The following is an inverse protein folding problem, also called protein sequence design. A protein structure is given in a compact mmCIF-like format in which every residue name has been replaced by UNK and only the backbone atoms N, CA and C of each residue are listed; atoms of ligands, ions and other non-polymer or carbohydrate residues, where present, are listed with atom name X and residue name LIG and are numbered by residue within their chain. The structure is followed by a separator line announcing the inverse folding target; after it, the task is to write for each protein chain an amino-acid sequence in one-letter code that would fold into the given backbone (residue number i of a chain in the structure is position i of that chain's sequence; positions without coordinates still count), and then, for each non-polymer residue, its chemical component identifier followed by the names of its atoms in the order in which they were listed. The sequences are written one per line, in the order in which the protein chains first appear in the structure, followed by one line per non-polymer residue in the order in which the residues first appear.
data_IF_032446666121
#
_entry.id   IF_032446666121
#
_cell.length_a   1.000
_cell.length_b   1.000
_cell.length_c   1.000
_cell.angle_alpha   90.00
_cell.angle_beta   90.00
_cell.angle_gamma   90.00
#
_symmetry.space_group_name_H-M   'P 1'
#
loop_
_entity.id
_entity.type
_entity.pdbx_description
1 polymer ?
#
# COMPACT_ATOMS: atom_id res chain seq x y z
N UNK A 1 0.82 11.58 20.53
CA UNK A 1 2.01 11.66 21.33
C UNK A 1 1.92 10.11 21.88
N UNK A 2 3.21 9.90 22.59
CA UNK A 2 3.48 8.37 22.68
C UNK A 2 2.74 7.86 24.21
N UNK A 3 2.26 6.80 24.18
CA UNK A 3 2.11 6.43 25.55
C UNK A 3 3.42 6.39 26.72
N UNK A 4 3.25 6.50 28.22
CA UNK A 4 4.00 6.40 29.37
C UNK A 4 4.03 4.62 29.25
N UNK A 5 5.54 4.65 29.14
CA UNK A 5 6.12 3.64 29.44
C UNK A 5 5.84 2.64 30.48
N UNK A 6 5.14 3.14 31.40
CA UNK A 6 4.27 2.47 32.68
C UNK A 6 2.93 1.93 32.16
N UNK A 7 2.34 2.56 31.12
CA UNK A 7 1.68 1.86 30.93
C UNK A 7 1.53 0.95 29.62
N UNK A 8 2.82 1.10 29.05
CA UNK A 8 2.95 -0.13 28.20
C UNK A 8 3.42 -1.27 28.92
N UNK A 9 3.80 -1.18 29.80
CA UNK A 9 4.49 -2.65 30.52
C UNK A 9 3.33 -2.83 31.54
N UNK A 10 1.98 -2.29 31.70
CA UNK A 10 1.17 -2.67 32.78
C UNK A 10 0.16 -3.51 32.31
N UNK A 11 0.14 -2.98 30.77
CA UNK A 11 -0.82 -3.43 30.20
C UNK A 11 -0.55 -4.70 29.07
N UNK A 12 0.85 -5.14 28.97
CA UNK A 12 1.61 -5.61 28.06
C UNK A 12 1.12 -5.14 26.97
N UNK A 13 1.41 -4.14 26.14
CA UNK A 13 1.02 -3.44 25.29
C UNK A 13 2.58 -3.40 24.23
N UNK A 14 2.34 -4.03 22.92
CA UNK A 14 3.06 -3.73 21.55
C UNK A 14 3.22 -2.01 21.12
N UNK A 15 3.89 -1.93 21.64
CA UNK A 15 4.32 -0.44 20.16
C UNK A 15 4.51 -0.47 18.90
N UNK A 16 4.06 -0.07 17.79
CA UNK A 16 3.80 0.11 16.54
C UNK A 16 4.10 1.78 16.00
N UNK A 17 5.07 1.92 15.48
CA UNK A 17 5.48 3.05 15.19
C UNK A 17 4.50 3.29 13.37
N UNK A 18 4.23 3.93 13.15
CA UNK A 18 4.07 4.08 11.64
C UNK A 18 4.24 5.40 11.33
N UNK A 19 4.63 5.53 10.04
CA UNK A 19 5.36 7.17 9.32
C UNK A 19 4.41 7.14 8.61
N UNK A 20 4.04 8.45 8.19
CA UNK A 20 3.16 9.11 7.20
C UNK A 20 4.00 9.76 6.45
N UNK A 21 3.68 9.73 5.18
CA UNK A 21 4.70 9.87 4.15
C UNK A 21 4.11 10.54 2.93
N UNK A 22 4.38 11.80 2.30
CA UNK A 22 3.88 12.48 1.71
C UNK A 22 5.01 12.71 0.82
N UNK A 23 4.08 12.71 -0.65
CA UNK A 23 4.94 12.95 -1.84
C UNK A 23 4.72 14.34 -2.44
N UNK A 24 6.05 14.99 -2.13
CA UNK A 24 5.75 16.40 -2.24
C UNK A 24 6.98 16.11 -4.26
N UNK A 25 6.48 17.23 -5.08
CA UNK A 25 7.02 18.00 -6.20
C UNK A 25 6.78 16.36 -7.13
N UNK A 26 5.77 15.90 -7.46
CA UNK A 26 5.02 14.52 -7.64
C UNK A 26 6.20 14.50 -9.37
N UNK A 27 5.39 15.75 -10.38
CA UNK A 27 6.28 15.61 -11.48
C UNK A 27 8.03 15.45 -11.34
N UNK A 28 8.47 16.19 -10.62
CA UNK A 28 9.79 15.88 -10.83
C UNK A 28 10.62 14.75 -10.08
N UNK A 29 10.06 14.11 -8.99
CA UNK A 29 10.07 12.96 -8.27
C UNK A 29 9.60 11.66 -9.78
N UNK A 30 8.44 11.57 -10.12
CA UNK A 30 8.40 10.83 -11.37
C UNK A 30 8.83 10.10 -12.28
N UNK A 31 9.51 11.79 -12.43
CA UNK A 31 10.29 12.02 -13.82
C UNK A 31 11.89 10.68 -13.73
N UNK A 32 12.00 10.44 -12.28
CA UNK A 32 13.34 9.89 -12.05
C UNK A 32 13.14 8.54 -11.92
N UNK A 33 11.79 8.09 -11.48
CA UNK A 33 11.35 6.78 -10.90
C UNK A 33 11.70 5.59 -12.24
N UNK A 34 12.35 4.91 -12.19
CA UNK A 34 12.82 3.77 -12.89
C UNK A 34 10.85 3.09 -13.25
N UNK A 35 10.81 2.39 -14.22
CA UNK A 35 9.80 1.74 -14.67
C UNK A 35 10.20 0.51 -15.38
N UNK A 36 9.26 -0.22 -15.25
CA UNK A 36 9.80 -1.93 -16.24
C UNK A 36 8.46 -1.68 -17.39
N UNK A 37 8.99 -1.54 -18.79
CA UNK A 37 7.58 -1.34 -19.75
C UNK A 37 6.72 -2.49 -20.11
N UNK A 38 7.22 -3.88 -19.48
CA UNK A 38 6.58 -4.90 -19.87
C UNK A 38 5.51 -5.24 -18.37
N UNK A 39 5.58 -4.75 -17.64
CA UNK A 39 4.38 -4.20 -16.46
C UNK A 39 3.21 -3.55 -17.01
N UNK A 40 1.84 -4.70 -17.09
CA UNK A 40 0.61 -4.08 -17.51
C UNK A 40 -0.56 -4.51 -16.20
N UNK A 41 -0.41 -2.49 -16.27
CA UNK A 41 -1.98 -2.50 -14.72
C UNK A 41 -2.87 -2.12 -15.47
N UNK A 42 -4.15 -3.13 -14.09
CA UNK A 42 -5.15 -2.99 -14.68
C UNK A 42 -6.04 -2.41 -13.53
N UNK A 43 -6.83 -1.12 -13.16
CA UNK A 43 -7.76 -0.96 -12.50
C UNK A 43 -9.03 -1.80 -11.48
N UNK A 44 -9.74 -1.66 -10.75
CA UNK A 44 -10.64 -2.44 -10.23
C UNK A 44 -12.05 -1.37 -11.71
N UNK A 45 -12.22 -0.92 -12.65
CA UNK A 45 -12.51 -0.05 -13.02
C UNK A 45 -12.71 -1.46 -14.53
N UNK A 46 -11.42 -2.04 -15.04
CA UNK A 46 -11.16 -2.67 -15.90
C UNK A 46 -11.65 -4.10 -15.84
N UNK A 47 -11.99 -4.54 -15.04
CA UNK A 47 -13.26 -5.82 -14.96
C UNK A 47 -12.51 -6.64 -13.68
N UNK A 48 -12.25 -8.37 -14.20
CA UNK A 48 -12.51 -9.39 -13.44
C UNK A 48 -10.63 -9.58 -12.21
N UNK A 49 -10.27 -8.55 -12.31
CA UNK A 49 -8.47 -8.42 -11.41
C UNK A 49 -9.49 -8.75 -9.58
N UNK A 50 -10.24 -8.82 -9.29
CA UNK A 50 -10.39 -9.14 -7.81
C UNK A 50 -9.97 -10.66 -7.20
N UNK A 51 -9.96 -11.70 -8.36
CA UNK A 51 -9.66 -12.96 -8.54
C UNK A 51 -8.41 -12.84 -8.28
N UNK A 52 -7.43 -12.61 -8.83
CA UNK A 52 -5.99 -11.92 -8.80
C UNK A 52 -5.67 -11.08 -7.77
N UNK A 53 -6.05 -10.02 -7.39
CA UNK A 53 -5.88 -9.19 -5.78
C UNK A 53 -5.94 -10.40 -4.91
N UNK A 54 -7.00 -11.10 -4.61
CA UNK A 54 -6.93 -12.05 -3.93
C UNK A 54 -5.68 -13.14 -3.36
N UNK A 55 -5.89 -13.86 -4.61
CA UNK A 55 -4.63 -15.02 -5.12
C UNK A 55 -2.88 -13.95 -4.40
N UNK A 56 -2.89 -12.63 -4.47
CA UNK A 56 -2.10 -11.72 -4.40
C UNK A 56 -1.63 -11.81 -2.88
N UNK A 57 -3.12 -11.35 -2.35
CA UNK A 57 -2.80 -11.05 -0.81
C UNK A 57 -3.20 -12.45 0.03
N UNK A 58 -3.74 -13.30 -0.34
CA UNK A 58 -3.62 -14.64 0.32
C UNK A 58 -2.47 -15.24 0.53
N UNK A 59 -1.56 -15.01 -0.73
CA UNK A 59 -0.39 -15.69 -0.79
C UNK A 59 0.77 -14.59 0.16
N UNK A 60 0.75 -13.48 -0.09
CA UNK A 60 1.51 -12.57 1.17
C UNK A 60 1.37 -12.77 2.37
N UNK A 61 -0.10 -12.83 3.13
CA UNK A 61 -0.61 -11.94 4.28
C UNK A 61 -0.95 -13.63 5.07
N UNK A 62 -1.56 -14.97 4.21
CA UNK A 62 -1.96 -15.77 5.11
C UNK A 62 -1.42 -16.57 6.01
N UNK A 63 -0.13 -16.30 6.10
CA UNK A 63 0.94 -16.96 6.89
C UNK A 63 0.45 -16.16 8.21
N UNK A 64 0.42 -14.84 8.64
CA UNK A 64 0.33 -14.42 9.52
C UNK A 64 -0.55 -14.35 9.95
N UNK A 65 -2.44 -13.84 8.91
CA UNK A 65 -3.42 -13.70 9.78
C UNK A 65 -4.20 -14.46 9.69
N UNK A 66 -3.81 -15.78 8.67
CA UNK A 66 -4.97 -16.63 8.10
C UNK A 66 -5.52 -16.61 7.21
N UNK A 67 -6.00 -17.60 5.69
CA UNK A 67 -6.66 -17.04 4.65
C UNK A 67 -7.93 -16.69 5.23
N UNK A 68 -8.91 -17.17 5.48
CA UNK A 68 -10.18 -16.80 6.32
C UNK A 68 -10.30 -15.22 6.21
N UNK A 69 -9.33 -14.68 7.22
CA UNK A 69 -9.16 -13.05 7.29
C UNK A 69 -8.97 -12.20 6.19
N UNK A 70 -8.02 -12.63 5.77
CA UNK A 70 -7.75 -11.89 4.46
C UNK A 70 -9.16 -12.01 2.83
N UNK A 71 -9.66 -13.20 3.17
CA UNK A 71 -11.13 -13.26 2.64
C UNK A 71 -12.14 -12.08 2.89
N UNK A 72 -12.35 -12.49 4.28
CA UNK A 72 -13.12 -11.33 4.70
C UNK A 72 -12.93 -9.68 4.84
N UNK A 73 -11.37 -9.50 4.81
CA UNK A 73 -10.96 -8.04 4.68
C UNK A 73 -10.85 -7.62 2.83
N UNK A 74 -10.36 -8.64 2.05
CA UNK A 74 -10.81 -8.19 1.19
C UNK A 74 -12.17 -8.28 0.01
N UNK A 75 -13.29 -8.71 0.64
CA UNK A 75 -14.38 -8.91 0.32
C UNK A 75 -14.98 -7.29 0.75
N UNK A 76 -14.51 -6.50 1.79
CA UNK A 76 -14.91 -5.40 2.46
C UNK A 76 -14.04 -4.15 1.77
N UNK A 77 -13.08 -3.93 1.21
CA UNK A 77 -12.36 -3.04 0.33
C UNK A 77 -13.10 -3.72 -0.80
N UNK A 78 -13.02 -4.24 -1.59
CA UNK A 78 -14.30 -4.82 -2.93
C UNK A 78 -15.29 -3.83 -2.51
N UNK A 79 -16.47 -4.27 -1.47
CA UNK A 79 -17.42 -3.30 -0.96
C UNK A 79 -17.19 -1.97 -1.07
N UNK A 80 -16.41 -1.43 -0.37
CA UNK A 80 -15.76 0.29 -0.40
C UNK A 80 -15.45 0.54 -2.13
N UNK A 81 -14.49 -0.01 -2.71
CA UNK A 81 -14.31 0.10 -3.93
C UNK A 81 -15.80 0.47 -4.88
N UNK A 82 -16.88 -0.20 -4.65
CA UNK A 82 -17.85 -0.33 -5.45
C UNK A 82 -18.75 1.24 -5.02
N UNK A 83 -18.27 1.17 -3.69
CA UNK A 83 -19.55 2.26 -2.77
C UNK A 83 -19.14 3.67 -2.97
N UNK A 84 -17.50 4.04 -3.03
CA UNK A 84 -17.18 5.14 -2.31
C UNK A 84 -16.14 5.53 -3.74
N UNK A 85 -16.51 7.09 -4.27
CA UNK A 85 -16.11 7.32 -5.26
C UNK A 85 -14.76 7.23 -4.95
N UNK A 86 -13.99 7.00 -6.12
CA UNK A 86 -12.64 7.70 -6.13
C UNK A 86 -11.71 6.70 -5.75
N UNK A 87 -12.08 5.30 -4.71
CA UNK A 87 -11.49 4.20 -4.29
C UNK A 87 -11.35 3.47 -5.73
N UNK A 88 -10.23 2.79 -5.65
CA UNK A 88 -9.13 2.19 -6.61
C UNK A 88 -8.64 0.90 -6.03
N UNK A 89 -8.36 -0.18 -7.11
CA UNK A 89 -7.30 -0.93 -6.81
C UNK A 89 -7.23 -1.47 -7.95
N UNK A 90 -5.37 -1.85 -7.70
CA UNK A 90 -5.13 -1.39 -8.86
C UNK A 90 -3.62 -3.25 -8.77
N UNK A 91 -3.95 -3.74 -9.53
CA UNK A 91 -3.12 -5.09 -10.34
C UNK A 91 -1.75 -4.96 -10.88
N UNK A 92 -0.69 -5.04 -10.96
CA UNK A 92 -0.23 -4.71 -11.93
C UNK A 92 0.50 -6.46 -12.41
N UNK A 93 0.39 -7.19 -13.59
CA UNK A 93 1.02 -8.07 -14.50
C UNK A 93 1.92 -8.14 -14.72
N UNK A 94 3.21 -8.97 -14.99
CA UNK A 94 4.38 -9.45 -15.43
C UNK A 94 4.48 -10.35 -16.23
N UNK A 95 5.10 -10.81 -17.20
CA UNK A 95 4.87 -12.20 -18.07
C UNK A 95 3.47 -13.14 -17.98
N UNK A 96 2.56 -11.98 -17.67
CA UNK A 96 0.81 -12.39 -17.77
C UNK A 96 0.77 -13.42 -16.61
N UNK A 97 1.02 -12.59 -15.59
CA UNK A 97 1.41 -12.99 -14.37
C UNK A 97 0.86 -11.83 -13.41
N UNK A 98 -0.22 -12.70 -12.23
CA UNK A 98 -0.06 -11.05 -10.93
C UNK A 98 1.02 -10.87 -10.53
N UNK A 99 1.58 -9.77 -10.21
CA UNK A 99 2.80 -9.74 -9.72
C UNK A 99 2.92 -8.83 -8.54
N UNK A 100 1.89 -7.58 -8.57
CA UNK A 100 1.95 -7.16 -7.19
C UNK A 100 0.08 -6.60 -7.43
N UNK A 101 -0.15 -5.95 -6.43
CA UNK A 101 -1.36 -5.02 -5.75
C UNK A 101 -0.94 -3.43 -5.34
N UNK A 102 -2.25 -2.64 -5.10
CA UNK A 102 -2.47 -1.46 -4.43
C UNK A 102 -3.40 -1.28 -4.26
N UNK A 103 -4.00 -0.57 -3.35
CA UNK A 103 -5.17 0.39 -3.20
C UNK A 103 -4.56 1.42 -2.98
N UNK A 104 -5.81 2.54 -4.03
CA UNK A 104 -5.93 4.43 -3.88
C UNK A 104 -7.09 4.66 -3.85
N UNK A 105 -7.31 5.86 -3.14
CA UNK A 105 -8.45 6.34 -2.57
C UNK A 105 -8.07 7.65 -2.08
N UNK A 106 -9.12 8.55 -2.89
CA UNK A 106 -9.11 10.37 -2.30
C UNK A 106 -10.07 10.44 -1.20
N UNK A 107 -9.39 10.93 -0.39
CA UNK A 107 -10.07 11.73 1.11
C UNK A 107 -9.36 12.85 1.69
N UNK A 108 -10.55 13.64 1.33
CA UNK A 108 -10.74 15.31 1.97
C UNK A 108 -9.25 15.87 1.00
N UNK A 109 -9.11 16.37 -0.28
CA UNK A 109 -8.14 16.39 -1.27
C UNK A 109 -6.69 15.93 -1.28
N UNK A 110 -6.80 14.60 -0.63
CA UNK A 110 -5.42 14.37 -0.80
C UNK A 110 -6.12 13.07 -1.38
N UNK A 111 -5.01 12.06 -1.75
CA UNK A 111 -4.84 10.44 -2.45
C UNK A 111 -3.56 9.90 -1.09
N UNK A 112 -4.73 8.50 -0.27
CA UNK A 112 -3.80 7.87 -0.06
C UNK A 112 -3.32 6.47 -0.70
N UNK A 113 -2.34 6.00 -0.53
CA UNK A 113 -1.98 4.67 -1.72
C UNK A 113 -1.33 3.41 -0.14
N UNK A 114 -2.17 2.88 -0.01
CA UNK A 114 -2.41 1.88 0.53
C UNK A 114 -2.14 0.24 0.31
N UNK A 115 -1.94 -0.49 1.17
CA UNK A 115 -1.52 -2.02 0.50
C UNK A 115 -0.75 -2.48 -0.56
N UNK A 116 0.70 -1.57 -0.39
CA UNK A 116 1.16 -1.56 -2.21
C UNK A 116 2.10 -3.26 -1.65
N UNK A 117 2.03 -4.15 -2.23
CA UNK A 117 2.60 -5.44 -2.02
C UNK A 117 3.24 -6.10 -3.73
N UNK A 118 4.10 -6.66 -3.41
CA UNK A 118 4.77 -7.43 -4.72
C UNK A 118 5.08 -8.93 -4.13
N UNK A 119 4.66 -9.50 -4.89
CA UNK A 119 4.65 -10.74 -5.12
C UNK A 119 6.37 -11.27 -5.25
N UNK A 120 6.97 -12.25 -4.15
CA UNK A 120 8.50 -12.25 -4.06
C UNK A 120 9.59 -12.37 -5.15
N UNK A 121 8.77 -13.19 -6.12
CA UNK A 121 9.18 -13.73 -7.11
C UNK A 121 8.95 -12.76 -8.84
N UNK A 122 8.61 -11.67 -7.97
CA UNK A 122 8.74 -10.36 -9.23
C UNK A 122 9.17 -9.46 -8.65
N UNK A 123 9.91 -9.39 -7.37
CA UNK A 123 10.38 -7.94 -6.37
C UNK A 123 11.75 -8.12 -7.36
N UNK A 124 12.36 -6.70 -7.17
CA UNK A 124 13.50 -6.09 -7.65
C UNK A 124 13.41 -6.05 -9.29
N UNK A 125 12.26 -6.12 -10.06
CA UNK A 125 11.92 -5.93 -11.81
C UNK A 125 11.34 -4.65 -11.55
N UNK A 126 11.29 -3.64 -10.50
CA UNK A 126 10.55 -2.46 -11.07
C UNK A 126 9.17 -2.65 -10.90
N UNK A 127 8.26 -3.71 -10.42
CA UNK A 127 6.52 -3.84 -10.23
C UNK A 127 6.60 -2.50 -9.83
N UNK A 128 6.63 -2.87 -8.22
CA UNK A 128 5.94 -1.75 -7.19
C UNK A 128 6.23 -0.10 -7.81
N UNK A 129 7.25 0.78 -8.60
CA UNK A 129 7.81 1.74 -8.64
C UNK A 129 6.89 1.61 -10.34
N UNK A 130 6.66 0.91 -11.13
CA UNK A 130 5.71 1.46 -12.39
C UNK A 130 4.44 1.38 -11.69
N UNK A 131 4.04 0.51 -10.73
CA UNK A 131 2.73 0.23 -10.21
C UNK A 131 1.81 1.82 -9.37
N UNK A 132 3.14 2.32 -8.77
CA UNK A 132 3.42 3.76 -7.50
C UNK A 132 3.07 4.96 -9.77
N UNK A 133 3.77 5.04 -9.65
CA UNK A 133 4.16 5.74 -10.84
C UNK A 133 2.22 6.02 -11.79
N UNK A 134 2.10 4.88 -12.09
CA UNK A 134 0.74 4.64 -12.74
C UNK A 134 -0.18 5.23 -11.97
N UNK A 135 -0.20 4.74 -10.61
CA UNK A 135 -1.30 5.23 -9.20
C UNK A 135 -1.16 6.84 -9.22
N UNK A 136 0.24 7.76 -9.13
CA UNK A 136 0.28 8.94 -8.67
C UNK A 136 0.26 9.58 -10.03
N UNK A 137 0.03 9.45 -11.35
CA UNK A 137 -0.37 10.16 -12.77
C UNK A 137 -1.45 10.08 -13.03
N UNK A 138 -2.57 9.03 -11.96
CA UNK A 138 -4.08 9.20 -12.37
C UNK A 138 -4.50 10.32 -11.43
N UNK A 139 -3.86 10.96 -10.07
CA UNK A 139 -4.59 11.77 -9.45
C UNK A 139 -3.94 13.14 -9.63
N UNK A 140 -4.54 14.33 -9.28
CA UNK A 140 -3.67 15.49 -9.06
C UNK A 140 -3.73 16.04 -7.75
N UNK A 141 -4.36 15.19 -6.81
CA UNK A 141 -3.98 15.93 -5.51
C UNK A 141 -2.88 15.18 -5.13
N UNK A 142 -2.17 15.83 -4.02
CA UNK A 142 -1.46 14.92 -3.27
C UNK A 142 -1.73 14.03 -2.87
N UNK A 143 -0.43 12.73 -2.73
CA UNK A 143 -0.64 12.09 -1.98
C UNK A 143 0.41 11.36 -1.09
N UNK A 144 -0.53 10.73 -0.37
CA UNK A 144 0.66 10.45 1.19
C UNK A 144 0.56 8.68 0.89
N UNK A 145 1.38 7.88 2.04
CA UNK A 145 0.84 6.61 2.47
C UNK A 145 1.31 6.52 3.62
N UNK A 146 1.32 5.28 4.27
CA UNK A 146 1.89 5.06 5.47
C UNK A 146 2.66 3.40 5.32
N UNK A 147 3.94 4.40 6.20
CA UNK A 147 4.66 3.08 5.74
C UNK A 147 5.25 2.73 7.71
N UNK A 148 5.53 1.04 7.56
CA UNK A 148 5.72 0.98 9.29
C UNK A 148 7.57 1.51 9.69
N UNK A 149 7.38 1.96 10.33
CA UNK A 149 9.01 2.92 10.86
C UNK A 149 9.68 1.54 11.05
N UNK A 150 9.74 0.20 11.27
CA UNK A 150 10.42 -0.99 11.52
C UNK A 150 10.59 -1.66 10.30
N UNK A 151 10.03 -1.46 9.19
CA UNK A 151 10.21 -1.61 7.90
C UNK A 151 10.56 -1.17 6.55
N UNK A 152 11.18 -2.38 6.58
CA UNK A 152 12.60 -1.83 4.75
C UNK A 152 11.81 -0.93 3.49
N UNK A 153 10.74 -1.13 3.36
CA UNK A 153 9.88 -0.48 2.43
C UNK A 153 10.03 1.23 2.43
N UNK A 154 10.15 1.38 3.89
CA UNK A 154 10.10 3.04 3.96
C UNK A 154 11.54 3.79 3.16
N UNK A 155 12.28 3.43 3.09
CA UNK A 155 13.29 3.48 2.84
C UNK A 155 13.06 3.74 1.06
N UNK A 156 12.63 2.79 -0.26
CA UNK A 156 12.06 2.93 -0.93
C UNK A 156 10.88 4.66 -0.97
N UNK A 157 10.32 4.89 -0.35
CA UNK A 157 9.39 5.55 -0.54
C UNK A 157 10.70 6.88 -0.27
N UNK A 158 11.03 6.91 0.75
CA UNK A 158 12.10 8.29 0.65
C UNK A 158 13.31 8.12 -0.78
N UNK A 159 13.47 7.09 -1.14
CA UNK A 159 14.03 7.35 -2.60
C UNK A 159 13.18 8.10 -3.96
N UNK A 160 12.12 7.56 -3.01
CA UNK A 160 10.89 8.15 -4.66
C UNK A 160 10.65 9.43 -4.57
N UNK A 161 11.01 9.81 -3.25
CA UNK A 161 11.06 11.76 -2.84
C UNK A 161 9.87 11.89 -1.51
N UNK A 162 9.12 10.60 -0.98
CA UNK A 162 8.37 10.84 0.13
C UNK A 162 9.42 11.46 0.96
N UNK A 163 8.22 12.51 2.29
CA UNK A 163 8.92 12.65 2.86
C UNK A 163 7.85 12.17 3.97
N UNK A 164 8.41 11.79 5.38
CA UNK A 164 7.73 11.68 6.23
C UNK A 164 7.11 12.95 7.25
N UNK A 165 6.09 13.23 7.09
CA UNK A 165 5.70 14.29 7.67
C UNK A 165 4.64 14.10 9.22
N UNK A 166 4.20 13.04 9.89
CA UNK A 166 4.09 13.05 10.66
C UNK A 166 4.51 11.05 11.36
N UNK A 167 4.04 11.25 12.47
CA UNK A 167 4.37 9.79 13.26
C UNK A 167 3.05 9.32 13.39
N UNK A 168 2.43 8.23 13.83
CA UNK A 168 1.47 7.55 14.48
C UNK A 168 2.09 6.55 15.29
N UNK A 169 1.98 6.61 16.89
CA UNK A 169 1.98 5.28 17.19
C UNK A 169 0.26 4.48 17.93
N UNK A 170 0.44 3.28 17.13
CA UNK A 170 -0.56 2.23 17.75
C UNK A 170 -0.30 1.36 18.88
N UNK A 171 -0.72 1.21 20.23
CA UNK A 171 -0.31 -0.05 21.00
C UNK A 171 -1.16 -0.97 21.17
N UNK A 172 -0.71 -1.57 20.62
CA UNK A 172 -1.61 -3.52 20.50
C UNK A 172 -1.54 -4.27 21.98
N UNK A 173 -2.61 -4.77 22.13
CA UNK A 173 -2.47 -5.91 23.11
C UNK A 173 -2.71 -6.95 22.66
N UNK A 174 -1.68 -7.90 23.00
CA UNK A 174 -1.58 -9.01 22.82
C UNK A 174 -2.51 -10.10 23.32
N UNK A 175 -3.14 -10.89 22.76
CA UNK A 175 -4.01 -12.13 23.96
C UNK A 175 -3.21 -13.17 23.96
#
# INVERSE_FOLDING_TARGET
EKLDEVLIKRFSLEECCTETMLLRNKKENMARWKSNPDVIIYDSASGDVLADLLKIDIETFASDYGEDFIRRRDARYVKKAMEIPGFHYYVAYLDGKPAGACYAYAIDGYVVMDALVVREAFRKRYVATTLMKHIVSQFKEEMFLHADADDTPKEMYRKMGFETVDELYEYLKMW
#
